data_IF_952782184158
#
_entry.id   IF_952782184158
#
_cell.length_a   1.000
_cell.length_b   1.000
_cell.length_c   1.000
_cell.angle_alpha   90.00
_cell.angle_beta   90.00
_cell.angle_gamma   90.00
#
_symmetry.space_group_name_H-M   'P 1'
#
loop_
_entity.id
_entity.type
_entity.pdbx_description
1 polymer ?
#
# COMPACT_ATOMS: atom_id res chain seq x y z
N UNK A 1 73.85 5.93 -11.61
CA UNK A 1 74.77 6.54 -10.22
C UNK A 1 73.50 5.94 -9.40
N UNK A 2 73.88 4.01 -8.81
CA UNK A 2 75.05 4.29 -7.65
C UNK A 2 74.78 4.89 -6.26
N UNK A 3 74.36 4.27 -5.67
CA UNK A 3 75.23 3.41 -4.68
C UNK A 3 74.19 3.34 -3.30
N UNK A 4 73.63 2.40 -2.13
CA UNK A 4 74.67 1.41 -1.88
C UNK A 4 73.52 0.82 -0.63
N UNK A 5 74.09 -0.39 -0.18
CA UNK A 5 73.27 -1.32 0.32
C UNK A 5 74.07 -0.84 2.10
N UNK A 6 73.18 -1.13 2.83
CA UNK A 6 73.75 -1.62 4.82
C UNK A 6 73.58 -2.55 4.86
N UNK A 7 73.57 -3.70 5.06
CA UNK A 7 73.73 -5.17 6.03
C UNK A 7 74.09 -4.64 7.23
N UNK A 8 73.06 -5.16 8.47
CA UNK A 8 74.03 -5.83 9.65
C UNK A 8 72.43 -6.16 10.54
N UNK A 9 72.36 -7.12 11.32
CA UNK A 9 72.79 -7.88 11.79
C UNK A 9 72.40 -8.71 12.76
N UNK A 10 72.26 -10.09 13.03
CA UNK A 10 71.58 -10.94 13.73
C UNK A 10 71.26 -10.89 15.31
N UNK A 11 70.13 -11.23 16.13
CA UNK A 11 70.17 -10.95 17.37
C UNK A 11 68.78 -12.47 17.54
N UNK A 12 69.37 -13.29 17.10
CA UNK A 12 67.83 -14.25 17.94
C UNK A 12 67.58 -14.78 19.16
N UNK A 13 66.85 -13.73 20.34
CA UNK A 13 66.40 -14.15 21.00
C UNK A 13 64.89 -15.64 20.94
N UNK A 14 65.62 -16.18 21.79
CA UNK A 14 64.51 -17.60 21.69
C UNK A 14 63.54 -17.12 22.83
N UNK A 15 62.39 -16.94 22.81
CA UNK A 15 61.54 -16.91 24.33
C UNK A 15 60.84 -18.15 23.76
N UNK A 16 61.37 -19.00 24.40
CA UNK A 16 59.89 -20.25 25.22
C UNK A 16 59.21 -19.90 25.84
N UNK A 17 58.17 -19.57 25.46
CA UNK A 17 56.79 -19.69 26.14
C UNK A 17 55.87 -20.84 26.16
N UNK A 18 56.07 -21.46 27.20
CA UNK A 18 55.30 -22.58 27.44
C UNK A 18 53.79 -22.38 27.38
N UNK A 19 53.24 -22.28 26.45
CA UNK A 19 51.42 -22.69 26.21
C UNK A 19 51.34 -23.82 26.76
N UNK A 20 50.22 -23.71 28.08
CA UNK A 20 49.28 -24.06 28.71
C UNK A 20 47.68 -23.84 27.58
N UNK A 21 47.77 -25.29 27.44
CA UNK A 21 46.17 -25.24 26.95
C UNK A 21 45.24 -24.58 28.22
N UNK A 22 44.73 -23.78 28.08
CA UNK A 22 43.85 -23.49 28.59
C UNK A 22 42.26 -23.39 27.83
N UNK A 23 41.39 -24.41 27.95
CA UNK A 23 40.31 -24.58 27.77
C UNK A 23 39.42 -23.77 28.25
N UNK A 24 39.46 -22.68 27.24
CA UNK A 24 38.51 -21.30 27.69
C UNK A 24 37.27 -21.87 26.65
N UNK A 25 36.66 -22.72 27.70
CA UNK A 25 35.14 -22.34 26.98
C UNK A 25 34.56 -21.41 27.20
N UNK A 26 34.66 -20.62 25.91
CA UNK A 26 33.98 -19.34 25.61
C UNK A 26 32.93 -19.16 26.15
N UNK A 27 32.25 -18.69 27.57
CA UNK A 27 31.04 -18.81 27.95
C UNK A 27 30.21 -17.49 26.44
N UNK A 28 29.03 -18.07 25.94
CA UNK A 28 28.95 -17.21 24.91
C UNK A 28 28.01 -15.94 25.63
N UNK A 29 28.13 -14.71 24.78
CA UNK A 29 28.27 -13.54 25.81
C UNK A 29 26.40 -13.56 26.11
N UNK A 30 26.68 -13.62 27.66
CA UNK A 30 25.14 -13.41 28.36
C UNK A 30 24.46 -12.20 27.31
N UNK A 31 23.59 -12.31 26.22
CA UNK A 31 22.97 -11.36 25.55
C UNK A 31 21.97 -10.67 26.09
N UNK A 32 22.62 -9.08 26.49
CA UNK A 32 21.32 -8.40 27.11
C UNK A 32 20.22 -8.29 26.74
N UNK A 33 19.20 -8.70 28.07
CA UNK A 33 17.91 -9.01 27.57
C UNK A 33 17.57 -7.32 27.15
N UNK A 34 18.24 -6.26 27.63
CA UNK A 34 17.63 -4.92 26.82
C UNK A 34 17.98 -5.05 25.18
N UNK A 35 19.04 -5.22 24.93
CA UNK A 35 19.12 -5.13 23.16
C UNK A 35 18.14 -6.40 22.75
N UNK A 36 17.63 -6.98 23.59
CA UNK A 36 16.47 -8.13 22.87
C UNK A 36 15.48 -7.14 23.05
N UNK A 37 14.90 -7.03 24.44
CA UNK A 37 13.88 -6.22 24.08
C UNK A 37 13.84 -5.24 23.14
N UNK A 38 15.06 -4.33 23.17
CA UNK A 38 15.38 -3.18 22.01
C UNK A 38 14.94 -3.62 20.38
N UNK A 39 15.29 -5.04 20.01
CA UNK A 39 14.78 -5.63 18.41
C UNK A 39 13.99 -6.10 18.64
N UNK A 40 12.67 -6.35 19.72
CA UNK A 40 11.86 -6.87 19.58
C UNK A 40 10.75 -5.44 19.18
N UNK A 41 11.20 -4.18 19.94
CA UNK A 41 10.40 -3.22 19.87
C UNK A 41 10.84 -2.84 18.36
N UNK A 42 12.08 -2.88 18.19
CA UNK A 42 12.14 -2.37 16.30
C UNK A 42 12.42 -2.86 15.25
N UNK A 43 12.21 -4.49 15.33
CA UNK A 43 11.80 -5.36 14.35
C UNK A 43 10.43 -6.11 14.54
N UNK A 44 9.41 -5.37 15.09
CA UNK A 44 8.47 -6.33 15.78
C UNK A 44 7.19 -5.07 16.08
N UNK A 45 6.47 -5.51 16.69
CA UNK A 45 4.77 -4.32 17.67
C UNK A 45 5.60 -4.98 19.14
N UNK A 46 6.64 -5.12 19.30
CA UNK A 46 6.94 -5.22 20.87
C UNK A 46 6.75 -6.72 21.49
N UNK A 47 7.98 -7.24 22.94
CA UNK A 47 7.65 -8.36 23.25
C UNK A 47 6.04 -9.05 23.33
N UNK A 48 5.76 -10.07 23.12
CA UNK A 48 4.52 -11.04 23.35
C UNK A 48 5.04 -11.93 24.48
N UNK A 49 4.40 -12.41 25.68
CA UNK A 49 5.05 -13.19 26.93
C UNK A 49 5.39 -14.27 26.37
N UNK A 50 6.93 -14.43 26.75
CA UNK A 50 8.04 -15.45 26.77
C UNK A 50 8.62 -15.35 25.18
N UNK A 51 8.69 -14.44 24.33
CA UNK A 51 9.73 -13.85 23.30
C UNK A 51 11.00 -13.46 23.66
N UNK A 52 11.03 -13.09 25.20
CA UNK A 52 12.46 -12.15 24.96
C UNK A 52 13.04 -13.73 25.30
N UNK A 53 12.27 -14.66 26.01
CA UNK A 53 13.08 -16.37 26.59
C UNK A 53 13.26 -16.99 25.00
N UNK A 54 12.39 -16.62 24.01
CA UNK A 54 12.82 -17.63 23.04
C UNK A 54 13.54 -16.82 22.25
N UNK A 55 14.01 -15.92 22.11
CA UNK A 55 15.27 -15.10 21.22
C UNK A 55 16.75 -15.01 22.07
N UNK A 56 16.58 -15.41 23.48
CA UNK A 56 17.70 -15.45 24.35
C UNK A 56 17.91 -16.64 23.93
N UNK A 57 16.95 -18.02 23.97
CA UNK A 57 17.36 -19.32 23.77
C UNK A 57 17.88 -19.36 22.74
N UNK A 58 17.55 -18.47 21.21
CA UNK A 58 18.28 -18.94 19.90
C UNK A 58 19.11 -18.14 19.71
N UNK A 59 19.38 -17.09 20.49
CA UNK A 59 20.26 -16.04 19.89
C UNK A 59 20.02 -14.53 19.25
N UNK A 60 19.76 -13.37 19.51
CA UNK A 60 19.60 -12.29 18.33
C UNK A 60 20.04 -12.39 17.56
N UNK A 61 20.92 -12.74 16.96
CA UNK A 61 21.41 -12.69 15.62
C UNK A 61 21.19 -13.45 14.27
N UNK A 62 20.60 -14.83 15.15
CA UNK A 62 19.85 -15.77 14.74
C UNK A 62 18.49 -15.72 14.34
N UNK A 63 18.01 -14.79 15.25
CA UNK A 63 16.32 -14.13 15.75
C UNK A 63 15.95 -13.10 14.67
N UNK A 64 17.33 -12.19 14.70
CA UNK A 64 17.12 -11.05 13.36
C UNK A 64 17.37 -11.56 12.03
N UNK A 65 18.57 -12.72 11.53
CA UNK A 65 18.45 -13.33 10.32
C UNK A 65 17.26 -14.06 10.14
N UNK A 66 16.49 -14.91 10.61
CA UNK A 66 15.32 -15.57 10.85
C UNK A 66 14.36 -14.19 10.54
N UNK A 67 13.96 -13.10 11.15
CA UNK A 67 12.95 -12.14 10.63
C UNK A 67 13.45 -11.30 9.11
N UNK A 68 14.87 -11.20 8.78
CA UNK A 68 14.90 -10.48 7.66
C UNK A 68 14.74 -11.90 6.12
N UNK A 69 14.11 -12.78 6.71
CA UNK A 69 14.10 -14.23 5.59
C UNK A 69 12.71 -15.34 6.12
N UNK A 70 11.64 -13.73 5.93
CA UNK A 70 10.06 -14.29 6.17
C UNK A 70 9.99 -15.72 6.07
N UNK A 71 10.04 -15.83 4.99
CA UNK A 71 9.54 -17.28 3.53
C UNK A 71 10.31 -18.68 4.70
N UNK A 72 11.40 -18.20 5.73
CA UNK A 72 11.82 -19.47 6.37
C UNK A 72 10.94 -19.46 7.92
N UNK A 73 10.33 -18.76 8.28
CA UNK A 73 9.20 -18.48 9.56
C UNK A 73 7.69 -19.48 8.81
N UNK A 74 7.54 -20.44 9.58
CA UNK A 74 6.05 -21.22 9.16
C UNK A 74 5.03 -20.62 9.48
N UNK A 75 5.19 -19.27 10.39
CA UNK A 75 3.81 -18.60 10.75
C UNK A 75 2.18 -19.23 10.80
N UNK A 76 2.54 -20.35 11.50
CA UNK A 76 1.40 -21.65 11.32
C UNK A 76 -0.09 -20.89 12.40
N UNK A 77 0.07 -19.54 12.99
CA UNK A 77 -0.81 -19.27 13.48
C UNK A 77 -2.41 -18.57 13.05
N UNK A 78 -1.24 -17.86 11.84
CA UNK A 78 -2.13 -16.36 10.91
C UNK A 78 -3.18 -17.60 9.94
N UNK A 79 -2.68 -18.32 9.47
CA UNK A 79 -4.13 -18.70 8.56
C UNK A 79 -5.74 -19.26 9.38
N UNK A 80 -5.59 -19.71 10.56
CA UNK A 80 -6.48 -20.30 11.01
C UNK A 80 -7.53 -19.24 11.66
N UNK A 81 -6.74 -17.74 12.26
CA UNK A 81 -7.08 -16.97 12.47
C UNK A 81 -7.65 -15.71 11.87
N UNK A 82 -7.29 -16.18 10.40
CA UNK A 82 -7.96 -15.23 9.42
C UNK A 82 -8.73 -16.38 8.61
N UNK A 83 -8.79 -17.33 8.59
CA UNK A 83 -10.26 -18.03 7.94
C UNK A 83 -11.64 -17.32 8.62
N UNK A 84 -12.02 -16.74 9.58
CA UNK A 84 -13.15 -16.54 9.21
C UNK A 84 -13.35 -15.02 8.72
N UNK A 85 -12.50 -14.29 8.10
CA UNK A 85 -12.23 -12.96 7.74
C UNK A 85 -12.32 -12.90 6.55
N UNK A 86 -13.48 -13.36 5.79
CA UNK A 86 -14.28 -13.89 4.14
C UNK A 86 -13.68 -12.78 2.94
N UNK A 87 -13.68 -11.45 3.67
CA UNK A 87 -13.53 -10.72 2.21
C UNK A 87 -12.29 -10.44 2.00
N UNK A 88 -11.25 -11.08 3.03
CA UNK A 88 -10.15 -11.24 2.85
C UNK A 88 -9.36 -12.04 1.38
N UNK A 89 -10.58 -12.73 1.23
CA UNK A 89 -9.70 -13.98 0.16
C UNK A 89 -10.86 -13.35 -1.14
N UNK A 90 -11.50 -12.56 -1.24
CA UNK A 90 -12.29 -12.13 -2.18
C UNK A 90 -11.54 -10.93 -3.27
N UNK A 91 -11.94 -11.19 -4.57
CA UNK A 91 -11.70 -9.90 -5.05
C UNK A 91 -12.13 -8.94 -5.14
N UNK A 92 -11.91 -7.33 -5.49
CA UNK A 92 -12.18 -6.47 -5.89
C UNK A 92 -13.62 -6.37 -6.54
N UNK A 93 -13.36 -7.32 -7.75
CA UNK A 93 -14.61 -7.41 -8.23
C UNK A 93 -15.87 -8.34 -7.58
N UNK A 94 -15.46 -9.03 -6.71
CA UNK A 94 -16.58 -9.77 -5.36
C UNK A 94 -17.15 -8.90 -4.45
N UNK A 95 -16.23 -8.11 -4.17
CA UNK A 95 -16.42 -7.00 -3.15
C UNK A 95 -17.77 -5.78 -3.48
N UNK A 96 -17.46 -5.77 -4.63
CA UNK A 96 -18.33 -4.82 -5.23
C UNK A 96 -19.41 -5.29 -5.65
N UNK A 97 -19.86 -6.58 -5.78
CA UNK A 97 -21.03 -7.04 -6.30
C UNK A 97 -21.31 -7.37 -5.05
N UNK A 98 -20.96 -8.39 -4.13
CA UNK A 98 -21.53 -8.48 -3.07
C UNK A 98 -21.81 -7.90 -1.57
N UNK A 99 -20.89 -6.98 -1.64
CA UNK A 99 -20.96 -5.56 -0.34
C UNK A 99 -21.28 -4.03 -1.00
N UNK A 100 -21.22 -3.93 -2.47
CA UNK A 100 -21.77 -2.33 -2.40
C UNK A 100 -23.29 -2.55 -2.36
N UNK A 101 -23.31 -1.26 -1.89
CA UNK A 101 -25.10 -1.26 -2.20
C UNK A 101 -25.59 -1.18 -3.21
N UNK A 102 -26.75 -1.60 -3.50
CA UNK A 102 -27.21 -2.03 -5.52
C UNK A 102 -27.70 -0.28 -5.52
N UNK A 103 -27.99 -0.16 -6.91
CA UNK A 103 -28.39 1.06 -7.75
C UNK A 103 -29.45 1.75 -7.17
N UNK A 104 -29.81 0.84 -6.74
CA UNK A 104 -31.99 1.36 -6.27
C UNK A 104 -31.68 2.10 -4.93
N UNK A 105 -30.95 1.33 -3.97
CA UNK A 105 -30.73 1.69 -2.44
C UNK A 105 -30.12 3.40 -2.76
N UNK A 106 -29.33 3.08 -3.35
CA UNK A 106 -28.16 4.53 -3.53
C UNK A 106 -29.09 5.81 -4.05
N UNK A 107 -29.88 5.53 -5.15
CA UNK A 107 -30.82 6.12 -5.32
C UNK A 107 -31.75 6.73 -4.45
N UNK A 108 -32.25 5.59 -3.93
CA UNK A 108 -33.15 5.91 -2.89
C UNK A 108 -32.57 6.85 -1.45
N UNK A 109 -31.47 6.62 -1.43
CA UNK A 109 -30.67 7.47 -0.21
C UNK A 109 -30.40 8.86 -0.86
N UNK A 110 -30.22 8.71 -2.03
CA UNK A 110 -29.65 10.48 -2.45
C UNK A 110 -31.43 10.92 -2.83
N UNK A 111 -32.45 10.63 -2.93
CA UNK A 111 -33.94 11.14 -3.13
C UNK A 111 -34.01 11.41 -1.36
N UNK A 112 -34.13 10.74 -0.28
CA UNK A 112 -34.08 10.91 1.00
C UNK A 112 -33.26 12.31 0.98
N UNK A 113 -32.07 12.36 1.20
CA UNK A 113 -30.94 12.83 1.37
C UNK A 113 -31.67 14.48 0.57
N UNK A 114 -32.39 14.04 -0.30
CA UNK A 114 -32.76 15.36 -1.37
C UNK A 114 -34.06 16.06 -0.33
N UNK A 115 -34.71 14.78 -0.16
CA UNK A 115 -36.10 15.62 0.83
C UNK A 115 -36.03 16.15 2.14
N UNK A 116 -35.01 16.08 2.75
CA UNK A 116 -34.58 16.34 4.12
C UNK A 116 -33.96 17.74 4.18
N UNK A 117 -33.40 18.11 2.59
CA UNK A 117 -32.87 19.82 2.88
C UNK A 117 -31.75 19.87 2.61
N UNK A 118 -31.17 21.09 2.98
CA UNK A 118 -29.64 21.80 3.06
C UNK A 118 -29.89 21.87 4.76
N UNK A 119 -30.45 21.93 5.65
CA UNK A 119 -30.73 22.04 6.85
C UNK A 119 -30.81 20.73 7.98
N UNK A 120 -30.63 19.21 7.39
CA UNK A 120 -30.54 18.06 8.02
C UNK A 120 -29.51 17.98 8.74
N UNK A 121 -29.95 18.04 10.04
CA UNK A 121 -29.01 17.45 10.72
C UNK A 121 -27.95 16.20 10.28
N UNK A 122 -26.92 15.42 10.99
CA UNK A 122 -26.03 14.69 10.47
C UNK A 122 -26.95 13.22 10.94
N UNK A 123 -27.16 13.28 11.68
CA UNK A 123 -28.29 12.44 12.28
C UNK A 123 -29.49 11.98 11.48
N UNK A 124 -30.26 12.46 11.45
CA UNK A 124 -31.45 12.70 10.24
C UNK A 124 -30.74 11.92 8.74
N UNK A 125 -29.63 12.67 8.63
CA UNK A 125 -28.97 12.05 6.93
C UNK A 125 -28.26 10.70 7.32
N UNK A 126 -27.89 10.28 8.88
CA UNK A 126 -27.80 9.36 9.17
C UNK A 126 -28.56 8.10 9.32
N UNK A 127 -29.76 8.57 9.83
CA UNK A 127 -30.88 7.76 10.21
C UNK A 127 -31.61 7.29 8.60
N UNK A 128 -31.99 8.45 7.71
CA UNK A 128 -32.38 8.07 6.81
C UNK A 128 -31.38 6.96 5.82
N UNK A 129 -30.28 7.16 6.25
CA UNK A 129 -29.36 5.79 5.31
C UNK A 129 -29.66 4.55 5.96
N UNK A 130 -29.44 4.74 7.34
CA UNK A 130 -29.54 3.04 7.68
C UNK A 130 -30.66 2.57 7.44
N UNK A 131 -31.61 3.30 7.24
CA UNK A 131 -33.16 2.89 7.45
C UNK A 131 -33.47 2.27 5.49
N UNK A 132 -32.44 2.53 4.69
CA UNK A 132 -32.12 2.24 3.23
C UNK A 132 -31.50 0.97 3.23
N UNK A 133 -30.39 1.14 3.89
CA UNK A 133 -29.51 -0.01 3.87
C UNK A 133 -29.73 -1.14 4.44
N UNK A 134 -30.67 -0.85 5.61
CA UNK A 134 -31.79 -2.28 6.22
C UNK A 134 -32.54 -2.67 5.16
N UNK A 135 -33.44 -1.79 4.36
CA UNK A 135 -34.16 -2.52 3.20
C UNK A 135 -33.65 -3.25 2.40
N UNK A 136 -32.32 -2.85 1.89
CA UNK A 136 -31.46 -3.70 0.89
C UNK A 136 -30.78 -4.73 1.45
N UNK A 137 -30.72 -5.18 2.57
CA UNK A 137 -30.01 -5.82 3.26
C UNK A 137 -29.95 -7.30 2.98
N UNK A 138 -31.18 -7.55 2.37
CA UNK A 138 -31.47 -9.44 1.84
C UNK A 138 -30.37 -9.37 0.20
N UNK A 139 -30.21 -7.92 -0.11
CA UNK A 139 -29.95 -8.18 -1.86
C UNK A 139 -28.09 -8.40 -1.51
N UNK A 140 -27.83 -8.18 -0.48
CA UNK A 140 -25.75 -8.23 -0.34
C UNK A 140 -25.64 -9.23 0.30
N UNK A 141 -24.52 -9.69 -0.29
CA UNK A 141 -23.56 -10.89 1.00
C UNK A 141 -23.06 -10.22 1.86
N UNK A 142 -23.06 -8.87 2.32
CA UNK A 142 -22.69 -8.50 3.82
C UNK A 142 -22.94 -7.02 3.83
N UNK A 143 -22.09 -6.43 5.03
CA UNK A 143 -22.39 -5.09 4.79
C UNK A 143 -20.85 -4.42 4.45
N UNK A 144 -20.90 -3.19 3.47
CA UNK A 144 -19.94 -2.48 3.03
C UNK A 144 -18.90 -2.12 4.39
N UNK A 145 -19.48 -2.04 5.65
CA UNK A 145 -18.16 -1.85 6.38
C UNK A 145 -17.53 -3.12 6.90
N UNK A 146 -17.99 -3.90 6.69
CA UNK A 146 -17.11 -5.20 7.07
C UNK A 146 -16.24 -5.80 6.37
N UNK A 147 -15.92 -4.87 5.05
CA UNK A 147 -14.84 -4.95 4.49
C UNK A 147 -13.60 -4.51 4.93
N UNK A 148 -13.82 -3.09 5.55
CA UNK A 148 -12.93 -2.31 6.19
C UNK A 148 -12.76 -2.85 7.52
N UNK A 149 -13.52 -3.12 8.30
CA UNK A 149 -13.73 -3.72 9.98
C UNK A 149 -12.68 -5.42 9.59
N UNK A 150 -12.86 -6.08 8.33
CA UNK A 150 -12.50 -7.43 8.49
C UNK A 150 -10.78 -6.98 8.20
N UNK A 151 -10.21 -6.34 7.37
CA UNK A 151 -8.92 -5.61 6.56
C UNK A 151 -8.00 -5.36 8.02
N UNK A 152 -9.31 -4.61 9.14
CA UNK A 152 -8.43 -4.19 10.07
C UNK A 152 -8.24 -5.08 11.08
N UNK A 153 -9.22 -6.10 11.15
CA UNK A 153 -9.04 -7.37 12.19
C UNK A 153 -8.00 -7.80 11.73
N UNK A 154 -7.85 -8.21 10.23
CA UNK A 154 -6.39 -9.06 9.69
C UNK A 154 -5.52 -8.00 10.15
N UNK A 155 -5.27 -7.29 10.28
CA UNK A 155 -3.59 -6.13 10.26
C UNK A 155 -3.35 -6.18 11.87
N UNK A 156 -4.29 -6.05 12.70
CA UNK A 156 -4.10 -6.82 14.62
C UNK A 156 -4.23 -7.68 14.79
N UNK A 157 -4.63 -9.08 14.00
CA UNK A 157 -4.35 -10.09 14.20
C UNK A 157 -2.58 -10.59 14.16
N UNK A 158 -2.24 -10.02 12.46
CA UNK A 158 -0.95 -10.25 12.04
C UNK A 158 0.41 -9.54 13.02
N UNK A 159 -0.46 -8.37 13.48
CA UNK A 159 0.64 -7.67 14.69
C UNK A 159 0.74 -8.66 16.03
N UNK A 160 0.12 -8.96 16.59
CA UNK A 160 -0.47 -9.49 17.71
C UNK A 160 0.22 -11.28 17.36
N UNK A 161 -0.10 -11.88 16.36
CA UNK A 161 0.22 -13.43 16.51
C UNK A 161 0.97 -13.80 15.58
N UNK A 162 1.56 -13.43 14.19
CA UNK A 162 2.18 -13.54 13.34
C UNK A 162 3.81 -13.90 13.83
N UNK A 163 4.55 -14.75 13.73
CA UNK A 163 5.62 -15.15 13.83
C UNK A 163 6.92 -14.47 12.62
N UNK A 164 6.35 -13.45 11.70
CA UNK A 164 7.22 -12.76 10.79
C UNK A 164 7.25 -11.31 11.14
N UNK A 165 7.08 -11.21 12.69
CA UNK A 165 7.23 -9.71 12.82
C UNK A 165 7.68 -8.67 12.07
N UNK A 166 8.78 -8.82 11.58
CA UNK A 166 9.25 -7.56 10.54
C UNK A 166 8.74 -7.33 9.21
N UNK A 167 7.82 -8.39 8.19
CA UNK A 167 7.24 -8.75 7.45
C UNK A 167 6.12 -7.67 7.40
N UNK A 168 5.65 -7.77 8.96
CA UNK A 168 3.92 -7.48 9.14
C UNK A 168 4.25 -5.77 9.79
N UNK A 169 5.53 -5.27 10.22
CA UNK A 169 6.18 -3.57 10.28
C UNK A 169 6.18 -3.27 8.92
N UNK A 170 7.03 -4.16 7.93
CA UNK A 170 7.34 -3.84 6.59
C UNK A 170 5.93 -2.98 5.70
N UNK A 171 4.89 -4.29 5.83
CA UNK A 171 3.86 -4.37 5.53
C UNK A 171 2.80 -2.52 5.88
N UNK A 172 3.16 -2.56 7.10
CA UNK A 172 2.46 -1.66 8.09
C UNK A 172 3.04 0.09 7.38
N UNK A 173 4.74 0.17 7.28
CA UNK A 173 4.91 1.50 7.55
C UNK A 173 5.17 1.74 5.56
N UNK A 174 4.73 0.39 4.95
CA UNK A 174 4.42 0.57 3.30
C UNK A 174 3.34 0.85 2.96
N UNK A 175 2.08 0.67 3.82
CA UNK A 175 0.09 0.64 3.56
C UNK A 175 0.52 2.13 3.92
N UNK A 176 0.89 2.95 5.30
CA UNK A 176 1.24 4.23 5.78
C UNK A 176 1.73 5.12 4.53
N UNK A 177 2.40 4.59 4.28
CA UNK A 177 3.49 5.37 3.29
C UNK A 177 2.95 5.57 2.09
N UNK A 178 1.95 5.13 1.41
CA UNK A 178 1.14 4.60 0.09
C UNK A 178 -0.09 4.53 0.35
N UNK A 179 -0.39 5.43 1.45
CA UNK A 179 -2.07 5.49 2.27
C UNK A 179 -2.86 5.60 1.14
N UNK A 180 -4.01 4.89 1.41
CA UNK A 180 -5.64 5.68 0.80
C UNK A 180 -6.40 5.33 1.79
N UNK A 181 -6.80 6.39 1.79
CA UNK A 181 -9.00 6.59 2.47
C UNK A 181 -9.74 5.64 2.27
N UNK A 182 -10.29 4.26 3.36
CA UNK A 182 -10.97 3.70 3.03
C UNK A 182 -12.64 4.14 2.63
N UNK A 183 -12.89 5.35 3.76
CA UNK A 183 -14.18 5.87 2.71
C UNK A 183 -14.57 6.74 1.81
N UNK A 184 -13.52 7.05 0.88
CA UNK A 184 -13.35 7.60 -0.34
C UNK A 184 -14.41 6.90 -1.32
N UNK A 185 -15.67 6.48 -1.32
CA UNK A 185 -16.37 6.07 -2.46
C UNK A 185 -16.25 4.51 -2.31
N UNK A 186 -15.58 4.48 -3.87
CA UNK A 186 -15.31 2.34 -4.08
C UNK A 186 -13.66 2.07 -3.08
N UNK A 187 -12.80 3.12 -3.05
CA UNK A 187 -11.98 2.57 -2.60
C UNK A 187 -11.83 1.60 -1.54
N UNK A 188 -12.73 1.40 -0.41
CA UNK A 188 -12.94 -0.08 0.73
C UNK A 188 -12.93 -1.04 -0.08
N UNK A 189 -13.29 -1.42 -1.69
CA UNK A 189 -12.90 -2.52 -2.10
C UNK A 189 -12.05 -2.68 -2.83
N UNK A 190 -11.42 -1.81 -2.87
CA UNK A 190 -9.90 -1.91 -3.90
C UNK A 190 -8.99 -2.43 -2.69
N UNK A 191 -8.81 -1.81 -1.31
CA UNK A 191 -7.83 -2.22 -0.41
C UNK A 191 -7.47 -3.97 -0.05
N UNK A 192 -8.12 -4.76 -0.11
CA UNK A 192 -8.00 -5.75 0.35
C UNK A 192 -6.88 -6.06 -0.56
N UNK A 193 -7.18 -6.65 -2.17
CA UNK A 193 -6.42 -6.27 -3.02
C UNK A 193 -5.21 -5.74 -3.23
N UNK A 194 -5.45 -4.19 -2.80
CA UNK A 194 -4.40 -3.36 -2.59
C UNK A 194 -2.86 -3.74 -1.84
N UNK A 195 -3.62 -3.66 -0.46
CA UNK A 195 -2.40 -4.90 0.53
C UNK A 195 -2.30 -6.30 0.30
N UNK A 196 -3.04 -7.33 -0.39
CA UNK A 196 -2.31 -8.30 -0.41
C UNK A 196 -1.70 -8.71 -2.08
N UNK A 197 -2.15 -8.03 -2.79
CA UNK A 197 -1.52 -8.22 -4.11
C UNK A 197 -0.08 -7.32 -4.35
N UNK A 198 -0.86 -5.82 -4.34
CA UNK A 198 0.07 -4.82 -4.57
C UNK A 198 1.71 -4.54 -3.20
N UNK A 199 1.17 -3.98 -2.21
CA UNK A 199 2.03 -4.14 -1.15
C UNK A 199 3.38 -5.07 -0.49
N UNK A 200 1.95 -6.07 0.18
CA UNK A 200 2.92 -7.25 0.45
C UNK A 200 3.38 -8.31 -0.27
N UNK A 201 3.75 -8.64 -1.38
CA UNK A 201 4.32 -9.26 -2.36
C UNK A 201 5.89 -8.63 -2.48
N UNK A 202 5.83 -6.98 -2.08
CA UNK A 202 6.98 -5.87 -2.48
C UNK A 202 8.11 -5.33 -1.12
N UNK A 203 7.25 -5.64 -0.33
CA UNK A 203 7.99 -4.93 0.94
C UNK A 203 9.36 -5.16 1.22
N UNK A 204 9.81 -6.35 0.30
CA UNK A 204 11.18 -6.60 0.28
C UNK A 204 11.67 -6.69 -0.54
N UNK A 205 11.45 -5.77 -1.72
CA UNK A 205 11.91 -5.66 -3.22
C UNK A 205 12.41 -4.68 -3.35
N UNK A 206 12.81 -4.13 -4.86
CA UNK A 206 13.05 -2.91 -4.69
C UNK A 206 12.17 -1.65 -4.56
N UNK A 207 12.35 -0.46 -4.08
CA UNK A 207 11.26 0.58 -4.23
C UNK A 207 10.67 1.25 -5.34
N UNK A 208 11.48 0.90 -6.34
CA UNK A 208 11.09 1.54 -7.88
C UNK A 208 9.77 0.16 -7.84
N UNK A 209 10.15 -0.72 -7.86
CA UNK A 209 9.40 -2.00 -8.21
C UNK A 209 7.43 -1.82 -7.16
N UNK A 210 8.25 -1.40 -6.27
CA UNK A 210 6.79 -1.01 -4.78
C UNK A 210 6.27 0.10 -5.45
N UNK A 211 6.93 1.64 -6.13
CA UNK A 211 6.25 2.70 -6.49
C UNK A 211 5.45 2.46 -7.16
N UNK A 212 5.95 1.79 -8.90
CA UNK A 212 5.55 1.53 -9.60
C UNK A 212 3.96 0.79 -9.60
N UNK A 213 4.10 -0.27 -8.75
CA UNK A 213 2.57 -0.96 -8.45
C UNK A 213 2.13 -0.45 -7.93
N UNK A 214 2.55 0.60 -6.75
CA UNK A 214 1.63 1.27 -5.81
C UNK A 214 0.61 2.31 -7.07
N UNK A 215 1.44 3.04 -8.26
CA UNK A 215 1.19 3.98 -9.01
C UNK A 215 -0.22 3.29 -9.84
N UNK A 216 0.13 1.83 -10.17
CA UNK A 216 -0.66 1.25 -11.55
C UNK A 216 -1.93 0.77 -10.92
N UNK A 217 -1.76 0.87 -9.16
CA UNK A 217 -3.29 0.20 -8.63
C UNK A 217 -4.41 0.77 -9.14
N UNK A 218 -5.61 -0.05 -9.11
CA UNK A 218 -6.68 0.97 -8.89
C UNK A 218 -6.77 1.46 -7.99
N UNK A 219 -6.88 1.08 -7.23
CA UNK A 219 -6.94 1.82 -5.58
C UNK A 219 -6.29 3.14 -5.17
N UNK A 220 -5.24 3.04 -5.77
CA UNK A 220 -4.39 4.79 -5.65
C UNK A 220 -4.81 5.60 -6.82
N UNK A 221 -5.20 5.10 -7.92
CA UNK A 221 -5.68 5.49 -9.18
C UNK A 221 -7.05 5.96 -9.04
N UNK A 222 -7.28 5.56 -8.24
CA UNK A 222 -9.28 5.91 -7.88
C UNK A 222 -9.09 6.80 -6.42
N UNK A 223 -8.04 7.00 -5.66
CA UNK A 223 -8.10 7.63 -4.01
C UNK A 223 -7.58 9.28 -4.84
N UNK A 224 -6.47 9.18 -5.68
CA UNK A 224 -6.23 10.23 -6.26
C UNK A 224 -6.69 10.86 -7.51
N UNK A 225 -7.93 10.57 -7.59
CA UNK A 225 -8.57 10.94 -8.85
C UNK A 225 -7.52 10.62 -10.23
N UNK A 226 -6.06 9.90 -10.70
CA UNK A 226 -5.98 10.05 -11.73
C UNK A 226 -6.51 9.24 -12.51
N UNK A 227 -7.17 8.40 -12.81
CA UNK A 227 -8.28 7.99 -13.42
C UNK A 227 -8.82 8.62 -14.20
N UNK A 228 -9.21 10.02 -14.15
CA UNK A 228 -9.98 10.71 -14.55
C UNK A 228 -9.38 11.91 -15.51
N UNK A 229 -7.50 11.76 -15.36
CA UNK A 229 -6.43 12.34 -15.71
C UNK A 229 -6.36 12.71 -17.63
N UNK A 230 -6.35 13.51 -18.41
CA UNK A 230 -6.45 13.71 -20.02
C UNK A 230 -5.63 14.46 -19.79
N UNK A 231 -5.04 14.46 -21.34
CA UNK A 231 -4.85 15.52 -22.14
C UNK A 231 -6.19 16.62 -22.51
N UNK A 232 -5.72 17.64 -22.16
CA UNK A 232 -6.95 18.94 -21.83
C UNK A 232 -7.28 18.59 -23.88
N UNK A 233 -6.46 18.85 -24.72
CA UNK A 233 -6.59 18.52 -25.83
C UNK A 233 -7.11 16.94 -26.67
N UNK A 234 -7.12 16.15 -26.00
CA UNK A 234 -8.03 14.96 -26.53
C UNK A 234 -9.73 14.80 -26.65
N UNK A 235 -9.73 14.31 -27.79
CA UNK A 235 -11.07 14.36 -28.86
C UNK A 235 -12.19 13.93 -27.65
N UNK A 236 -13.17 14.03 -27.43
CA UNK A 236 -13.80 14.29 -26.25
C UNK A 236 -14.62 12.81 -26.81
N UNK A 237 -14.85 12.00 -25.58
CA UNK A 237 -15.79 10.88 -25.47
C UNK A 237 -16.84 11.03 -25.96
N UNK A 238 -17.01 11.31 -27.72
CA UNK A 238 -18.60 11.20 -28.28
C UNK A 238 -19.43 9.72 -28.14
N UNK A 239 -20.60 10.04 -27.16
CA UNK A 239 -21.69 8.59 -26.35
C UNK A 239 -21.65 8.10 -28.08
N UNK A 240 -21.55 6.69 -27.63
CA UNK A 240 -22.16 5.79 -28.30
C UNK A 240 -23.40 5.83 -28.77
N UNK A 241 -23.85 5.93 -29.98
CA UNK A 241 -24.40 6.61 -30.80
C UNK A 241 -25.77 5.61 -30.39
N UNK A 242 -25.29 3.99 -30.66
CA UNK A 242 -26.25 3.21 -30.43
C UNK A 242 -26.56 2.14 -28.83
N UNK A 243 -26.47 2.89 -27.69
CA UNK A 243 -26.88 2.41 -26.43
C UNK A 243 -28.60 2.72 -26.52
N UNK A 244 -29.03 1.22 -26.86
CA UNK A 244 -30.21 1.25 -26.36
C UNK A 244 -31.14 1.78 -25.08
N UNK A 245 -30.03 2.04 -23.86
CA UNK A 245 -30.53 2.33 -22.58
C UNK A 245 -30.09 3.80 -22.63
N UNK A 246 -30.92 4.79 -21.84
CA UNK A 246 -30.51 5.90 -21.78
C UNK A 246 -29.27 6.21 -20.54
N UNK A 247 -28.41 7.26 -20.68
CA UNK A 247 -27.42 6.93 -19.98
C UNK A 247 -27.47 7.30 -18.34
N UNK A 248 -27.30 6.31 -17.28
CA UNK A 248 -27.27 6.02 -16.26
C UNK A 248 -26.92 7.81 -15.74
N UNK A 249 -27.43 8.28 -14.53
CA UNK A 249 -27.20 9.73 -14.65
C UNK A 249 -26.26 9.97 -13.63
N UNK A 250 -25.34 8.87 -13.19
CA UNK A 250 -23.98 9.02 -12.75
C UNK A 250 -23.25 8.88 -13.81
N UNK A 251 -23.32 8.63 -15.05
CA UNK A 251 -22.65 8.48 -16.16
C UNK A 251 -22.13 10.29 -16.80
N UNK A 252 -23.32 10.87 -16.95
CA UNK A 252 -23.96 12.27 -17.18
C UNK A 252 -22.75 13.11 -15.74
N UNK A 253 -22.60 12.69 -15.03
CA UNK A 253 -21.95 13.65 -13.90
C UNK A 253 -20.35 13.21 -14.08
N UNK A 254 -19.99 12.09 -14.20
CA UNK A 254 -18.29 11.86 -15.21
C UNK A 254 -18.13 12.38 -16.42
N UNK A 255 -19.16 12.46 -17.71
CA UNK A 255 -19.14 13.15 -18.17
C UNK A 255 -18.95 14.85 -18.55
N UNK A 256 -19.42 15.08 -17.65
CA UNK A 256 -19.62 16.85 -17.54
C UNK A 256 -18.17 17.09 -16.42
N UNK A 257 -17.94 16.59 -16.03
CA UNK A 257 -16.36 16.68 -15.17
C UNK A 257 -15.52 17.04 -16.88
N UNK A 258 -15.06 18.31 -16.41
CA UNK A 258 -14.10 18.57 -17.55
C UNK A 258 -12.77 17.79 -17.21
N UNK A 259 -12.41 16.79 -18.16
CA UNK A 259 -11.09 16.54 -18.14
C UNK A 259 -9.70 17.47 -18.25
N UNK A 260 -8.75 17.22 -17.71
CA UNK A 260 -7.83 17.76 -17.88
C UNK A 260 -6.87 17.07 -17.02
N UNK A 261 -5.10 17.85 -16.71
CA UNK A 261 -4.37 17.05 -15.90
C UNK A 261 -4.52 16.80 -14.43
N UNK A 262 -3.91 15.79 -14.17
CA UNK A 262 -4.26 15.93 -12.33
C UNK A 262 -2.98 15.99 -11.80
N UNK A 263 -2.47 17.70 -11.54
CA UNK A 263 -1.81 17.82 -11.36
C UNK A 263 -1.33 16.88 -9.31
N UNK A 264 -2.62 16.74 -8.78
CA UNK A 264 -2.42 16.00 -7.49
C UNK A 264 -2.06 15.02 -7.26
N UNK A 265 -1.95 14.03 -8.34
CA UNK A 265 -1.70 13.11 -8.33
C UNK A 265 -0.28 13.12 -8.75
N UNK A 266 0.35 13.60 -9.62
CA UNK A 266 1.70 13.86 -10.22
C UNK A 266 2.09 14.74 -8.72
N UNK A 267 1.53 15.64 -7.88
CA UNK A 267 2.55 16.39 -6.90
C UNK A 267 2.38 15.26 -5.37
N UNK A 268 1.83 14.80 -5.32
CA UNK A 268 1.41 13.26 -4.51
C UNK A 268 2.64 12.30 -4.49
N UNK A 269 3.33 12.10 -5.91
CA UNK A 269 4.04 10.71 -6.38
C UNK A 269 5.36 11.89 -5.97
N UNK A 270 5.69 13.04 -6.69
CA UNK A 270 6.91 13.78 -5.77
C UNK A 270 6.73 13.93 -4.69
N UNK A 271 6.33 14.39 -3.99
CA UNK A 271 6.33 15.13 -2.38
C UNK A 271 6.11 13.55 -1.35
N UNK A 272 4.71 12.91 -1.64
CA UNK A 272 4.85 12.19 -0.36
C UNK A 272 5.22 10.45 -0.55
N UNK A 273 5.33 10.31 -1.47
CA UNK A 273 5.69 9.05 -1.86
C UNK A 273 7.53 9.02 -2.44
N UNK A 274 7.87 9.97 -2.76
CA UNK A 274 9.35 10.04 -3.24
C UNK A 274 10.85 11.01 -3.19
N UNK A 275 10.08 12.21 -3.72
CA UNK A 275 11.07 13.35 -2.77
C UNK A 275 11.37 14.03 -1.84
N UNK A 276 9.85 14.21 -1.10
CA UNK A 276 9.58 15.13 -0.05
C UNK A 276 9.01 16.50 -0.64
N UNK A 277 8.75 17.09 0.68
CA UNK A 277 8.49 18.27 0.10
C UNK A 277 9.31 19.49 -0.34
N UNK A 278 10.51 19.80 -0.02
CA UNK A 278 11.74 19.99 -0.35
C UNK A 278 12.65 19.80 -0.97
N UNK A 279 12.27 18.68 -2.08
CA UNK A 279 12.90 17.61 -2.82
C UNK A 279 13.37 18.29 -4.45
N UNK A 280 13.13 19.40 -4.36
CA UNK A 280 13.95 20.59 -5.14
C UNK A 280 13.60 20.72 -6.81
N UNK A 281 12.05 19.75 -6.88
CA UNK A 281 10.94 20.12 -7.82
C UNK A 281 10.36 21.33 -8.21
N UNK A 282 10.14 21.81 -8.81
CA UNK A 282 8.87 23.10 -9.31
C UNK A 282 7.43 22.57 -9.46
N UNK A 283 6.97 23.59 -9.49
CA UNK A 283 5.70 23.04 -9.79
C UNK A 283 5.47 23.02 -11.47
N UNK A 284 6.41 23.33 -12.48
CA UNK A 284 6.71 22.99 -13.83
C UNK A 284 6.87 21.36 -13.74
N UNK A 285 7.91 20.93 -12.86
CA UNK A 285 7.81 19.61 -13.03
C UNK A 285 7.01 19.14 -12.85
N UNK A 286 6.17 19.37 -11.30
CA UNK A 286 4.30 18.65 -11.34
C UNK A 286 3.26 18.46 -12.40
N UNK A 287 3.81 19.79 -13.29
CA UNK A 287 2.72 19.77 -14.50
C UNK A 287 3.18 18.64 -15.24
N UNK A 288 4.49 19.08 -15.78
CA UNK A 288 4.92 18.01 -17.07
C UNK A 288 4.86 16.23 -16.47
N UNK A 289 4.70 16.31 -15.25
CA UNK A 289 4.84 14.59 -14.59
C UNK A 289 2.84 14.18 -14.82
N UNK A 290 2.27 15.43 -14.57
CA UNK A 290 0.47 14.58 -14.92
C UNK A 290 0.68 14.64 -15.88
N UNK A 291 1.41 15.34 -17.03
CA UNK A 291 1.69 14.83 -18.49
C UNK A 291 1.46 13.45 -18.71
N UNK A 292 2.49 13.30 -18.59
CA UNK A 292 2.98 11.99 -18.17
C UNK A 292 1.75 10.90 -17.65
N UNK A 293 1.36 10.96 -16.69
CA UNK A 293 -0.13 10.01 -16.17
C UNK A 293 -1.49 10.44 -16.30
N UNK A 294 -1.51 11.14 -17.56
CA UNK A 294 -2.50 11.13 -18.45
C UNK A 294 -2.68 10.02 -19.27
N UNK A 295 -3.85 8.91 -19.23
CA UNK A 295 -4.40 8.15 -19.94
C UNK A 295 -4.10 6.54 -18.74
N UNK A 296 -3.03 6.76 -18.05
CA UNK A 296 -2.99 6.16 -16.69
C UNK A 296 -4.65 6.01 -16.48
N UNK A 297 -5.61 5.00 -16.54
CA UNK A 297 -6.86 4.91 -16.31
C UNK A 297 -7.76 3.51 -15.27
N UNK A 298 -8.58 3.45 -14.94
CA UNK A 298 -8.94 2.52 -14.39
C UNK A 298 -9.75 1.48 -15.11
N UNK A 299 -10.16 0.56 -15.76
CA UNK A 299 -11.13 -0.02 -16.77
C UNK A 299 -11.75 -0.86 -15.95
N UNK A 300 -13.07 -0.97 -16.32
CA UNK A 300 -14.38 -2.01 -15.38
C UNK A 300 -14.53 -1.88 -14.63
N UNK A 301 -14.37 -0.55 -13.53
CA UNK A 301 -14.87 0.42 -12.63
C UNK A 301 -16.05 0.00 -12.48
N UNK A 302 -17.16 0.62 -13.39
CA UNK A 302 -18.85 0.60 -13.50
C UNK A 302 -18.99 -0.72 -13.90
N UNK A 303 -18.53 -1.91 -14.40
CA UNK A 303 -18.50 -3.69 -14.08
C UNK A 303 -18.37 -4.21 -13.28
N UNK A 304 -17.64 -3.40 -12.11
CA UNK A 304 -17.19 -3.92 -11.09
C UNK A 304 -16.10 -5.04 -11.17
N UNK A 305 -15.29 -5.15 -12.22
CA UNK A 305 -14.13 -5.46 -12.19
C UNK A 305 -12.91 -4.25 -12.72
N UNK A 306 -12.44 -3.64 -11.93
CA UNK A 306 -11.37 -2.55 -11.84
C UNK A 306 -9.86 -3.58 -12.02
N UNK A 307 -9.21 -2.56 -13.12
CA UNK A 307 -7.97 -2.84 -13.68
C UNK A 307 -7.63 -1.76 -14.13
N UNK A 308 -5.85 -1.50 -13.98
CA UNK A 308 -5.02 -0.62 -14.24
C UNK A 308 -5.40 -0.42 -16.18
N UNK A 309 -5.22 0.61 -16.86
CA UNK A 309 -5.55 0.64 -18.20
C UNK A 309 -4.63 1.65 -18.55
N UNK A 310 -4.03 1.56 -19.60
CA UNK A 310 -3.65 2.90 -20.20
C UNK A 310 -4.73 3.16 -21.67
N UNK A 311 -4.61 4.23 -21.51
CA UNK A 311 -5.88 5.09 -22.95
C UNK A 311 -4.78 5.63 -23.63
N UNK A 312 -4.30 5.11 -24.19
CA UNK A 312 -3.29 6.21 -25.34
C UNK A 312 -4.15 7.33 -26.05
N UNK A 313 -5.44 7.14 -26.22
CA UNK A 313 -6.13 8.12 -27.13
C UNK A 313 -6.55 9.53 -25.98
N UNK A 314 -6.48 9.57 -24.91
CA UNK A 314 -6.42 10.55 -23.50
C UNK A 314 -5.10 11.04 -23.07
N UNK A 315 -3.86 9.78 -23.96
CA UNK A 315 -2.52 10.57 -23.15
C UNK A 315 -2.24 11.90 -24.14
N UNK A 316 -1.19 12.50 -23.16
CA UNK A 316 -0.56 13.32 -23.80
C UNK A 316 0.87 13.09 -23.95
N UNK A 317 0.71 13.25 -25.82
CA UNK A 317 2.31 12.99 -26.50
C UNK A 317 3.23 13.78 -26.68
N UNK A 318 3.15 14.61 -26.59
CA UNK A 318 3.82 15.88 -26.61
C UNK A 318 6.08 15.83 -25.54
N UNK A 319 6.67 16.07 -25.88
CA UNK A 319 7.43 16.45 -25.32
C UNK A 319 7.53 16.87 -24.16
N UNK A 320 7.82 16.20 -22.95
CA UNK A 320 8.03 16.79 -21.61
C UNK A 320 9.14 16.64 -21.10
N UNK A 321 9.55 17.35 -19.65
CA UNK A 321 10.96 17.80 -19.01
C UNK A 321 10.74 17.81 -17.51
N UNK A 322 10.89 16.53 -16.72
CA UNK A 322 10.96 16.86 -15.44
C UNK A 322 12.24 16.43 -15.21
N UNK A 323 12.68 17.44 -13.88
CA UNK A 323 13.52 17.55 -13.24
C UNK A 323 14.97 17.72 -14.32
N UNK A 324 14.71 18.25 -15.50
CA UNK A 324 15.98 18.53 -16.32
C UNK A 324 15.85 17.21 -16.89
N UNK A 325 15.45 16.27 -17.23
CA UNK A 325 15.65 15.10 -18.31
C UNK A 325 14.33 15.33 -19.41
N UNK A 326 14.41 15.26 -20.56
CA UNK A 326 13.74 14.67 -21.36
C UNK A 326 13.04 13.68 -21.31
N UNK A 327 11.72 13.51 -21.71
CA UNK A 327 10.85 12.67 -21.40
C UNK A 327 10.24 12.30 -23.40
N UNK A 328 10.29 11.66 -24.14
CA UNK A 328 9.52 11.76 -25.33
C UNK A 328 8.65 10.32 -25.23
#
# INVERSE_FOLDING_TARGET
MSVSAIRRGAGAVAISTLLSPGVGAGLAPVEDESRIVHALNRLGYGPRPGDVEAVKAMGLLKWMDLQMHPERIPDRAIPDRLAPLRTLRLSSAELMKGYELPPAARREIQQKNASLGDNASEDQVKMAREQVVRKYRSDMEGNPRQVVDELQDAKLLRAIYSDRQLNEVLVDFWINHFNIYADKGQDRYLLDEYERDVIRPRVWGKFEDLLRATAESPAMLFYLDNWLSADPNAPERRPRRFSRFPPRPNAQRAQNQKRGLNENYAREIMELHTLGVDGGYTQKDVTELARCFTGWTIRGLQEQHPAFFFDDRIHDRGDKVILGQAIH
#
